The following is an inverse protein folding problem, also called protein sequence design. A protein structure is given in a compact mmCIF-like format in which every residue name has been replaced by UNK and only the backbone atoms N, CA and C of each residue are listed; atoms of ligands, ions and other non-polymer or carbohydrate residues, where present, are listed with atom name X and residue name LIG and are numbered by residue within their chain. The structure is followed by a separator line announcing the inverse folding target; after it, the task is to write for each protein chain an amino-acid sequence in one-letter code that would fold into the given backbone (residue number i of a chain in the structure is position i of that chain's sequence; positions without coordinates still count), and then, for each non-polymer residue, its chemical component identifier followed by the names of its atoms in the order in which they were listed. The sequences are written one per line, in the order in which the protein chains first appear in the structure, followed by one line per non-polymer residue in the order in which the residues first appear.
data_IF_292519228866
#
_entry.id   IF_292519228866
#
_cell.length_a   1.000
_cell.length_b   1.000
_cell.length_c   1.000
_cell.angle_alpha   90.00
_cell.angle_beta   90.00
_cell.angle_gamma   90.00
#
_symmetry.space_group_name_H-M   'P 1'
#
loop_
_entity.id
_entity.type
_entity.pdbx_description
1 polymer ?
#
# COMPACT_ATOMS: atom_id res chain seq x y z
N UNK A 1 10.89 -3.57 -7.16
CA UNK A 1 10.88 -3.82 -5.03
C UNK A 1 10.24 -2.64 -4.94
N UNK A 2 8.83 -2.74 -4.52
CA UNK A 2 8.05 -1.71 -3.95
C UNK A 2 8.60 -1.50 -2.78
N UNK A 3 8.33 -0.19 -2.41
CA UNK A 3 8.37 0.56 -1.04
C UNK A 3 8.04 -0.28 0.51
N UNK A 4 6.55 -0.68 -0.06
CA UNK A 4 5.92 -1.55 1.02
C UNK A 4 6.74 -2.46 1.57
N UNK A 5 6.97 -3.37 0.42
CA UNK A 5 8.08 -4.47 0.82
C UNK A 5 8.91 -3.88 1.46
N UNK A 6 9.30 -3.34 0.98
CA UNK A 6 11.50 -2.39 1.97
C UNK A 6 10.59 -2.05 3.26
N UNK A 7 9.84 -1.61 3.12
CA UNK A 7 9.63 -0.34 4.67
C UNK A 7 8.39 -1.00 5.47
N UNK A 8 7.10 -1.88 4.75
CA UNK A 8 6.01 -1.95 5.61
C UNK A 8 5.24 -0.99 5.20
N UNK A 9 3.79 -1.39 5.24
CA UNK A 9 2.67 -0.63 5.04
C UNK A 9 2.58 0.03 6.01
N UNK A 10 2.84 0.00 7.57
CA UNK A 10 2.56 1.21 8.38
C UNK A 10 3.39 2.44 8.40
N UNK A 11 4.69 2.28 7.34
CA UNK A 11 5.73 3.26 7.63
C UNK A 11 5.43 4.10 6.00
N UNK A 12 4.87 3.23 4.98
CA UNK A 12 4.38 4.34 3.62
C UNK A 12 3.16 4.90 4.49
N UNK A 13 2.21 4.33 4.86
CA UNK A 13 0.97 5.33 6.01
C UNK A 13 1.65 6.57 6.50
N UNK A 14 2.54 6.61 7.22
CA UNK A 14 3.25 7.73 8.01
C UNK A 14 3.70 8.82 6.64
N UNK A 15 4.65 8.27 6.02
CA UNK A 15 5.33 9.05 4.87
C UNK A 15 4.18 9.77 4.02
N UNK A 16 3.43 9.08 4.00
CA UNK A 16 1.45 9.84 3.27
C UNK A 16 1.36 11.14 3.77
N UNK A 17 1.23 10.53 4.99
CA UNK A 17 0.50 11.36 6.37
C UNK A 17 1.13 12.40 6.84
N UNK A 18 2.81 12.39 6.76
CA UNK A 18 3.36 13.25 6.83
C UNK A 18 3.97 14.37 5.38
N UNK A 19 3.66 13.95 4.11
CA UNK A 19 3.62 14.39 3.31
C UNK A 19 3.44 16.06 3.03
N UNK A 20 4.34 16.50 2.92
CA UNK A 20 4.06 18.18 2.56
C UNK A 20 3.05 18.51 1.41
N UNK A 21 2.82 19.18 0.95
CA UNK A 21 1.69 19.32 -0.48
C UNK A 21 2.03 19.60 -1.53
N UNK A 22 3.65 20.56 -1.30
CA UNK A 22 4.67 20.32 -2.77
C UNK A 22 5.64 19.03 -3.05
N UNK A 23 5.50 18.23 -2.04
CA UNK A 23 5.95 16.96 -2.77
C UNK A 23 5.38 16.16 -2.81
N UNK A 24 6.50 15.74 -3.97
CA UNK A 24 5.63 14.45 -5.33
C UNK A 24 6.04 12.96 -4.89
N UNK A 25 7.48 12.83 -4.31
CA UNK A 25 8.53 11.62 -4.23
C UNK A 25 8.84 11.65 -3.04
N UNK A 26 9.42 10.84 -2.42
CA UNK A 26 9.99 10.40 -0.73
C UNK A 26 11.52 9.51 -1.37
N UNK A 27 12.35 9.78 -0.69
CA UNK A 27 13.53 9.17 -0.77
C UNK A 27 13.65 8.33 0.77
N UNK A 28 13.61 7.18 0.89
CA UNK A 28 13.77 6.44 1.72
C UNK A 28 15.32 6.40 2.30
N UNK A 29 16.25 6.37 1.71
CA UNK A 29 17.54 6.17 2.29
C UNK A 29 18.24 7.50 2.66
N UNK A 30 17.35 8.46 2.75
CA UNK A 30 17.88 10.30 3.03
C UNK A 30 16.72 10.24 3.58
N UNK A 31 15.47 9.94 4.01
CA UNK A 31 14.44 9.93 4.69
C UNK A 31 14.17 11.73 4.73
N UNK A 32 13.77 11.54 3.56
CA UNK A 32 13.37 13.31 3.27
C UNK A 32 12.28 13.46 1.61
N UNK A 33 11.59 13.96 1.96
CA UNK A 33 10.59 14.69 0.56
C UNK A 33 11.07 15.48 -0.63
N UNK A 34 10.94 15.09 -1.83
CA UNK A 34 11.15 16.01 -2.65
C UNK A 34 10.21 15.90 -3.56
N UNK A 35 10.02 17.20 -4.51
CA UNK A 35 9.22 17.36 -5.31
C UNK A 35 9.63 16.46 -7.05
N UNK A 36 10.90 16.40 -7.09
CA UNK A 36 11.52 15.40 -8.28
C UNK A 36 11.27 14.59 -7.60
N UNK A 37 10.59 13.28 -8.65
CA UNK A 37 10.36 11.32 -8.88
C UNK A 37 11.63 10.67 -9.33
N UNK A 38 12.27 11.67 -9.87
CA UNK A 38 13.44 11.37 -10.72
C UNK A 38 15.12 11.71 -10.12
N UNK A 39 15.71 11.18 -9.44
CA UNK A 39 17.12 11.31 -9.36
C UNK A 39 18.26 9.92 -9.84
N UNK A 40 19.50 10.25 -10.34
CA UNK A 40 20.29 9.84 -10.92
C UNK A 40 20.86 8.49 -10.26
N UNK A 41 20.52 8.87 -8.66
CA UNK A 41 21.79 8.40 -8.16
C UNK A 41 20.64 8.18 -6.24
N UNK A 42 19.24 8.11 -6.14
CA UNK A 42 18.49 7.96 -5.42
C UNK A 42 17.58 7.44 -5.62
N UNK A 43 17.03 5.81 -4.74
CA UNK A 43 15.91 5.34 -4.87
C UNK A 43 14.67 6.70 -4.22
N UNK A 44 13.78 7.31 -5.38
CA UNK A 44 13.00 7.84 -4.74
C UNK A 44 11.43 7.38 -5.06
N UNK A 45 11.10 7.00 -4.77
CA UNK A 45 9.53 6.38 -4.83
C UNK A 45 8.49 7.65 -4.76
N UNK A 46 7.79 7.45 -5.86
CA UNK A 46 6.44 8.83 -6.34
C UNK A 46 5.56 8.29 -4.89
N UNK A 47 5.09 9.54 -4.56
CA UNK A 47 4.07 9.74 -3.37
C UNK A 47 2.63 9.41 -3.97
N UNK A 48 2.46 9.65 -5.37
CA UNK A 48 1.30 9.18 -5.46
C UNK A 48 1.44 7.04 -6.02
N UNK A 49 2.58 6.67 -6.04
CA UNK A 49 2.55 5.22 -6.47
C UNK A 49 2.67 4.69 -5.18
N UNK A 50 3.13 5.54 -4.13
CA UNK A 50 2.94 5.27 -2.49
C UNK A 50 1.72 4.64 -2.12
N UNK A 51 0.80 6.04 -2.50
CA UNK A 51 -1.20 5.99 -2.10
C UNK A 51 -1.85 4.83 -3.11
N UNK A 52 -1.53 4.66 -4.33
CA UNK A 52 -2.10 3.83 -4.91
C UNK A 52 -1.47 2.13 -4.14
N UNK A 53 -0.08 1.71 -4.17
CA UNK A 53 0.25 0.60 -3.62
C UNK A 53 -0.51 0.43 -1.90
N UNK A 54 -0.60 1.28 -0.98
CA UNK A 54 -1.37 1.39 0.00
C UNK A 54 -2.62 1.17 -0.24
N UNK A 55 -3.58 1.70 -1.01
CA UNK A 55 -5.16 1.14 -1.11
C UNK A 55 -4.67 -0.13 -1.96
N UNK A 56 -4.17 -0.37 -3.00
CA UNK A 56 -4.39 -1.85 -3.22
C UNK A 56 -3.92 -3.10 -1.89
N UNK A 57 -3.01 -2.78 -1.64
CA UNK A 57 -2.73 -3.43 -0.22
C UNK A 57 -3.83 -3.85 0.61
N UNK A 58 -4.61 -2.46 1.13
CA UNK A 58 -5.86 -2.60 1.40
C UNK A 58 -7.20 -3.11 1.09
N UNK A 59 -7.39 -2.94 -0.24
CA UNK A 59 -8.45 -3.68 -0.70
C UNK A 59 -7.85 -5.13 -1.02
N UNK A 60 -6.57 -5.90 -1.31
CA UNK A 60 -6.54 -7.08 -1.14
C UNK A 60 -7.05 -7.88 0.35
N UNK A 61 -6.00 -6.45 1.20
CA UNK A 61 -6.42 -7.75 3.39
C UNK A 61 -7.76 -7.82 2.99
N UNK A 62 -9.13 -6.85 2.05
CA UNK A 62 -10.66 -7.35 2.37
C UNK A 62 -10.67 -8.84 1.60
N UNK A 63 -9.91 -9.47 0.99
CA UNK A 63 -10.43 -10.65 0.05
C UNK A 63 -10.33 -11.86 1.63
N UNK A 64 -10.36 -11.93 2.95
CA UNK A 64 -10.78 -12.77 3.62
C UNK A 64 -12.20 -13.15 4.06
N UNK A 65 -12.82 -12.64 3.47
CA UNK A 65 -14.48 -12.47 4.08
C UNK A 65 -15.23 -13.58 3.30
N UNK A 66 -15.09 -13.70 1.76
CA UNK A 66 -15.77 -14.13 0.75
C UNK A 66 -15.62 -15.75 1.40
N UNK A 67 -14.86 -16.20 2.19
CA UNK A 67 -14.46 -17.83 2.58
C UNK A 67 -15.88 -18.39 3.67
N UNK A 68 -16.42 -17.39 4.35
CA UNK A 68 -17.19 -17.82 4.93
C UNK A 68 -18.91 -17.47 4.87
N UNK A 69 -19.46 -17.13 3.98
CA UNK A 69 -20.72 -17.40 3.52
C UNK A 69 -20.94 -18.71 3.08
N UNK A 70 -20.12 -19.77 3.26
CA UNK A 70 -21.02 -21.17 3.13
C UNK A 70 -21.39 -21.42 4.35
N UNK A 71 -22.64 -20.56 4.36
CA UNK A 71 -23.44 -21.06 5.54
C UNK A 71 -23.72 -22.17 5.45
N UNK A 72 -22.83 -22.93 6.78
CA UNK A 72 -23.17 -24.96 7.00
C UNK A 72 -24.69 -25.09 7.23
N UNK A 73 -25.29 -24.15 6.48
CA UNK A 73 -27.10 -24.78 7.13
C UNK A 73 -28.02 -25.43 5.66
N UNK A 74 -27.12 -25.33 4.06
CA UNK A 74 -27.44 -26.11 3.54
C UNK A 74 -27.35 -27.78 3.38
N UNK A 75 -28.50 -28.12 4.78
CA UNK A 75 -29.04 -29.41 4.40
C UNK A 75 -29.35 -30.10 3.34
N UNK A 76 -28.02 -30.84 2.19
CA UNK A 76 -28.87 -31.26 1.14
C UNK A 76 -29.90 -32.06 1.72
N UNK A 77 -30.70 -32.23 1.69
CA UNK A 77 -32.27 -33.29 1.56
C UNK A 77 -32.03 -34.08 0.52
N UNK A 78 -31.63 -34.70 1.01
CA UNK A 78 -31.52 -36.38 0.03
C UNK A 78 -32.53 -36.66 -0.33
N UNK A 79 -33.08 -36.79 -1.50
CA UNK A 79 -34.90 -37.62 -1.56
C UNK A 79 -34.75 -38.37 -3.05
#
# INVERSE_FOLDING_TARGET
MNLIEKLGLEKCKQVVGGAPDWANGYCSDLNVYTASISGNKLDITCLAAIRTAIADHEHTDHCTDIRNHISPLTGVIER
#
